data_IF_833118308898
#
_entry.id   IF_833118308898
#
_cell.length_a   1.000
_cell.length_b   1.000
_cell.length_c   1.000
_cell.angle_alpha   90.00
_cell.angle_beta   90.00
_cell.angle_gamma   90.00
#
_symmetry.space_group_name_H-M   'P 1'
#
loop_
_entity.id
_entity.type
_entity.pdbx_description
1 polymer ?
#
# COMPACT_ATOMS: atom_id res chain seq x y z
N UNK A 1 35.46 -4.81 3.57
CA UNK A 1 34.51 -4.06 4.10
C UNK A 1 33.06 -4.41 4.36
N UNK A 2 32.29 -4.98 5.01
CA UNK A 2 31.48 -6.25 4.98
C UNK A 2 30.68 -4.71 5.59
N UNK A 3 30.05 -3.97 4.61
CA UNK A 3 28.55 -3.27 4.96
C UNK A 3 27.39 -4.42 5.53
N UNK A 4 27.13 -4.65 6.41
CA UNK A 4 25.96 -5.65 6.82
C UNK A 4 24.92 -4.78 6.88
N UNK A 5 24.47 -5.36 6.02
CA UNK A 5 22.61 -5.10 5.45
C UNK A 5 22.04 -5.35 7.33
N UNK A 6 21.99 -3.70 7.70
CA UNK A 6 20.98 -3.95 8.59
C UNK A 6 19.71 -4.04 7.80
N UNK A 7 18.90 -5.82 8.27
CA UNK A 7 17.58 -6.07 7.58
C UNK A 7 17.10 -5.28 8.17
N UNK A 8 15.92 -4.96 7.30
CA UNK A 8 14.93 -3.64 7.70
C UNK A 8 13.73 -3.98 8.26
N UNK A 9 14.23 -3.40 9.37
CA UNK A 9 13.09 -4.02 10.30
C UNK A 9 11.36 -3.71 9.90
N UNK A 10 11.52 -3.32 8.90
CA UNK A 10 10.29 -2.43 8.45
C UNK A 10 9.57 -3.46 7.18
N UNK A 11 10.33 -4.58 6.62
CA UNK A 11 9.58 -5.33 5.93
C UNK A 11 8.50 -6.51 6.99
N UNK A 12 7.23 -5.99 6.01
CA UNK A 12 6.15 -7.20 6.68
C UNK A 12 5.47 -7.71 5.40
N UNK A 13 5.48 -9.20 5.13
CA UNK A 13 4.94 -9.87 4.38
C UNK A 13 3.30 -10.29 4.78
N UNK A 14 2.76 -10.47 4.33
CA UNK A 14 1.49 -11.15 4.87
C UNK A 14 0.13 -11.14 3.43
N UNK A 15 -0.90 -11.65 3.78
CA UNK A 15 -2.09 -11.84 3.08
C UNK A 15 -3.31 -11.75 4.01
N UNK A 16 -3.98 -9.88 3.70
CA UNK A 16 -4.99 -9.90 4.18
C UNK A 16 -6.04 -10.32 3.94
N UNK A 17 -7.04 -10.21 3.79
CA UNK A 17 -8.26 -10.60 2.96
C UNK A 17 -9.24 -9.21 3.09
N UNK A 18 -9.33 -8.29 3.82
CA UNK A 18 -9.61 -7.45 3.72
C UNK A 18 -9.31 -5.98 3.88
N UNK A 19 -9.74 -4.67 3.73
CA UNK A 19 -8.77 -3.22 3.66
C UNK A 19 -8.40 -2.54 5.38
N UNK A 20 -9.56 -3.92 5.92
CA UNK A 20 -9.58 -3.21 7.62
C UNK A 20 -8.42 -4.29 7.85
N UNK A 21 -7.64 -5.21 7.76
CA UNK A 21 -7.02 -6.09 8.24
C UNK A 21 -5.76 -5.42 7.14
N UNK A 22 -5.63 -5.09 5.92
CA UNK A 22 -4.30 -4.85 4.89
C UNK A 22 -3.88 -2.82 5.88
N UNK A 23 -4.49 -2.41 6.40
CA UNK A 23 -4.46 -1.13 7.20
C UNK A 23 -3.83 -1.71 8.65
N UNK A 24 -4.50 -2.11 9.28
CA UNK A 24 -3.74 -2.82 10.74
C UNK A 24 -2.28 -3.55 10.48
N UNK A 25 -2.34 -4.07 9.44
CA UNK A 25 -0.68 -4.41 9.34
C UNK A 25 -0.26 -3.48 8.52
N UNK A 26 -0.43 -2.51 7.88
CA UNK A 26 1.03 -1.15 7.67
C UNK A 26 0.45 -0.48 8.91
N UNK A 27 -0.38 -0.25 10.10
CA UNK A 27 -0.28 0.55 11.02
C UNK A 27 1.18 -0.25 12.25
N UNK A 28 0.96 -1.74 12.08
CA UNK A 28 2.32 -2.36 13.26
C UNK A 28 2.95 -2.04 12.10
N UNK A 29 3.37 -1.98 11.29
CA UNK A 29 4.62 -1.87 10.51
C UNK A 29 5.22 -0.62 10.87
N UNK A 30 4.41 0.57 10.96
CA UNK A 30 4.89 2.03 11.47
C UNK A 30 4.77 2.11 12.96
N UNK A 31 3.99 1.45 13.98
CA UNK A 31 3.96 1.54 15.62
C UNK A 31 5.64 0.99 15.53
N UNK A 32 5.90 -0.86 15.16
CA UNK A 32 7.20 -1.41 15.36
C UNK A 32 8.71 -0.40 14.69
N UNK A 33 8.36 -0.05 13.40
CA UNK A 33 9.49 1.29 13.32
C UNK A 33 9.22 2.56 14.03
N UNK A 34 8.38 2.93 14.90
CA UNK A 34 8.58 3.88 15.69
C UNK A 34 9.39 3.42 16.99
N UNK A 35 9.11 2.28 17.79
CA UNK A 35 9.26 1.73 18.91
C UNK A 35 11.02 1.26 18.75
N UNK A 36 11.07 1.23 17.57
CA UNK A 36 12.46 0.77 17.22
C UNK A 36 13.78 2.57 17.08
N UNK A 37 13.12 3.28 16.85
CA UNK A 37 13.64 4.61 16.55
C UNK A 37 13.55 4.33 14.84
N UNK A 38 13.04 4.22 14.28
CA UNK A 38 13.10 3.95 12.95
C UNK A 38 12.14 5.30 12.37
N UNK A 39 11.25 5.26 12.64
CA UNK A 39 10.13 6.62 12.25
C UNK A 39 9.98 7.63 13.42
N UNK A 40 9.47 8.87 13.14
CA UNK A 40 9.43 9.69 14.12
C UNK A 40 7.50 10.13 14.01
N UNK A 41 7.77 10.65 15.00
CA UNK A 41 5.53 11.05 14.95
C UNK A 41 5.28 12.39 15.40
N UNK A 42 5.91 13.03 14.65
CA UNK A 42 5.80 14.49 13.95
C UNK A 42 4.09 14.74 13.28
N UNK A 43 3.79 16.01 13.42
CA UNK A 43 2.32 16.11 12.66
C UNK A 43 2.29 16.05 10.74
N UNK A 44 3.67 15.49 10.43
CA UNK A 44 4.03 15.49 9.12
C UNK A 44 3.73 14.07 8.77
N UNK A 45 4.49 13.50 9.91
CA UNK A 45 4.12 12.29 9.72
C UNK A 45 3.01 11.31 10.21
N UNK A 46 2.75 11.82 10.58
CA UNK A 46 0.85 11.61 11.18
C UNK A 46 0.01 11.78 9.87
N UNK A 47 0.04 12.95 9.10
CA UNK A 47 -1.03 12.88 7.79
C UNK A 47 -0.26 11.96 6.80
N UNK A 48 0.87 11.82 6.51
CA UNK A 48 1.75 11.00 5.81
C UNK A 48 0.90 9.43 5.82
N UNK A 49 1.11 9.40 7.60
CA UNK A 49 0.25 7.77 7.95
C UNK A 49 -0.95 7.84 7.74
N UNK A 50 -1.88 8.47 7.29
CA UNK A 50 -3.14 9.04 6.74
C UNK A 50 -3.16 8.33 5.97
N UNK A 51 -2.66 9.05 4.74
CA UNK A 51 -2.89 9.27 3.48
C UNK A 51 -1.99 7.52 2.94
N UNK A 52 -1.50 7.07 3.67
CA UNK A 52 -0.67 5.78 3.54
C UNK A 52 -2.08 5.08 3.58
N UNK A 53 -2.64 4.91 4.35
CA UNK A 53 -3.63 4.26 5.02
C UNK A 53 -5.03 4.46 4.24
N UNK A 54 -5.20 4.95 3.33
CA UNK A 54 -6.01 5.73 2.80
C UNK A 54 -5.33 5.00 1.54
N UNK A 55 -4.70 5.00 0.69
CA UNK A 55 -4.28 4.23 -0.35
C UNK A 55 -3.95 2.92 0.16
N UNK A 56 -3.62 2.25 1.34
CA UNK A 56 -3.59 1.08 1.68
C UNK A 56 -5.56 0.37 1.48
N UNK A 57 -6.02 1.33 2.00
CA UNK A 57 -7.42 0.69 1.80
C UNK A 57 -7.96 0.65 0.30
N UNK A 58 -7.75 1.60 -0.68
CA UNK A 58 -7.95 1.47 -2.23
C UNK A 58 -7.41 0.80 -2.74
N UNK A 59 -6.20 0.08 -2.68
CA UNK A 59 -5.43 -0.98 -3.24
C UNK A 59 -6.12 -2.44 -2.51
N UNK A 60 -6.48 -2.50 -1.70
CA UNK A 60 -7.08 -3.70 -0.91
C UNK A 60 -8.35 -3.55 -1.63
N UNK A 61 -9.19 -2.56 -1.51
CA UNK A 61 -10.50 -2.76 -1.61
C UNK A 61 -10.48 -2.76 -3.48
N UNK A 62 -9.96 -2.66 -4.23
CA UNK A 62 -9.40 -2.68 -6.07
C UNK A 62 -8.89 -4.00 -5.81
N UNK A 63 -8.16 -4.77 -5.18
CA UNK A 63 -7.91 -6.17 -5.05
C UNK A 63 -9.29 -7.09 -5.13
N UNK A 64 -9.89 -7.28 -3.81
CA UNK A 64 -11.09 -8.29 -3.40
C UNK A 64 -12.35 -7.37 -4.48
N UNK A 65 -12.22 -6.45 -4.84
CA UNK A 65 -13.67 -5.66 -5.69
C UNK A 65 -13.64 -6.35 -7.10
N UNK A 66 -12.28 -6.37 -7.51
CA UNK A 66 -12.15 -6.24 -9.18
C UNK A 66 -10.74 -7.27 -9.16
N UNK A 67 -9.99 -7.44 -8.26
CA UNK A 67 -8.51 -8.36 -8.25
C UNK A 67 -8.76 -9.74 -7.79
N UNK A 68 -10.00 -10.50 -7.92
CA UNK A 68 -10.42 -11.94 -7.01
C UNK A 68 -9.52 -12.36 -5.58
N UNK A 69 -9.37 -11.11 -5.04
CA UNK A 69 -8.70 -11.45 -3.29
C UNK A 69 -7.46 -10.59 -3.64
N UNK A 70 -6.90 -10.38 -2.25
CA UNK A 70 -5.25 -10.19 -1.74
C UNK A 70 -4.61 -11.52 -2.35
N UNK A 71 -3.81 -11.51 -3.15
CA UNK A 71 -3.29 -12.96 -3.49
C UNK A 71 -1.63 -13.15 -2.50
N UNK A 72 -1.52 -11.58 -2.37
CA UNK A 72 0.13 -10.82 -1.58
C UNK A 72 -0.21 -9.95 -1.48
N UNK A 73 0.65 -9.57 0.22
CA UNK A 73 0.91 -7.84 1.23
C UNK A 73 1.73 -7.79 1.44
N UNK A 74 2.75 -6.75 0.61
CA UNK A 74 3.51 -6.41 1.52
C UNK A 74 3.84 -5.19 1.89
N UNK A 75 4.29 -4.89 3.30
CA UNK A 75 4.57 -3.17 3.62
C UNK A 75 5.96 -3.32 4.09
N UNK A 76 6.49 -1.75 3.68
CA UNK A 76 8.09 -1.94 3.84
C UNK A 76 8.43 -0.32 4.30
N UNK A 77 9.01 0.07 5.45
CA UNK A 77 9.40 1.19 5.79
C UNK A 77 10.67 1.61 5.29
N UNK A 78 10.78 2.55 4.44
CA UNK A 78 12.47 3.32 3.92
C UNK A 78 12.30 4.72 5.09
N UNK A 79 13.49 5.61 4.87
CA UNK A 79 13.69 6.27 5.73
C UNK A 79 13.04 7.89 5.07
N UNK A 80 12.18 7.78 4.47
CA UNK A 80 11.53 9.25 3.56
C UNK A 80 10.38 8.74 3.02
N UNK A 81 9.98 7.24 2.96
CA UNK A 81 8.84 6.45 2.19
C UNK A 81 8.18 5.22 3.11
N UNK A 82 6.70 4.92 2.89
CA UNK A 82 6.55 4.13 3.14
C UNK A 82 6.47 2.80 1.38
N UNK A 83 6.75 1.94 1.37
CA UNK A 83 6.76 1.28 -0.02
C UNK A 83 5.81 -0.23 0.27
N UNK A 84 4.73 -0.30 -0.07
CA UNK A 84 3.42 -0.85 -0.78
C UNK A 84 3.40 -1.41 -1.86
N UNK A 85 3.31 -2.82 -0.97
CA UNK A 85 3.14 -3.94 -2.52
C UNK A 85 1.99 -4.64 -2.09
N UNK A 86 1.16 -4.62 -3.32
CA UNK A 86 -0.23 -5.66 -3.41
C UNK A 86 -0.43 -6.51 -4.97
N UNK A 87 -0.53 -7.45 -3.92
CA UNK A 87 -0.92 -8.57 -5.54
C UNK A 87 -2.12 -8.90 -5.63
N UNK A 88 -3.31 -9.50 -6.73
CA UNK A 88 -3.84 -10.02 -7.13
C UNK A 88 -4.33 -10.53 -7.86
N UNK A 89 -5.08 -11.72 -8.03
CA UNK A 89 -5.20 -12.84 -8.89
C UNK A 89 -5.63 -12.62 -10.49
N UNK A 90 -6.09 -11.02 -10.47
CA UNK A 90 -6.45 -10.23 -12.42
C UNK A 90 -5.40 -10.22 -12.98
N UNK A 91 -5.12 -9.94 -13.98
CA UNK A 91 -4.23 -10.03 -14.57
C UNK A 91 -4.73 -8.13 -15.19
N UNK A 92 -6.20 -8.01 -15.08
CA UNK A 92 -6.94 -6.78 -15.55
C UNK A 92 -6.02 -5.50 -14.28
N UNK A 93 -5.14 -4.52 -15.46
CA UNK A 93 -4.94 -3.63 -15.17
C UNK A 93 -5.69 -3.09 -14.44
N UNK A 94 -5.49 -1.64 -13.51
CA UNK A 94 -6.47 -1.21 -12.34
C UNK A 94 -7.30 -0.03 -13.27
N UNK A 95 -8.28 -0.38 -13.34
CA UNK A 95 -8.99 0.69 -14.31
C UNK A 95 -8.77 2.30 -13.70
N UNK A 96 -8.43 3.29 -14.14
CA UNK A 96 -8.37 4.47 -13.92
C UNK A 96 -10.48 4.56 -14.03
N UNK A 97 -11.17 4.42 -12.97
CA UNK A 97 -12.75 4.75 -13.41
C UNK A 97 -12.91 6.11 -13.08
N UNK A 98 -13.02 6.61 -14.28
CA UNK A 98 -13.46 8.40 -13.86
C UNK A 98 -14.63 8.23 -13.56
N UNK A 99 -15.07 8.06 -12.21
CA UNK A 99 -16.56 8.25 -12.04
C UNK A 99 -17.57 8.31 -12.89
N UNK A 100 -18.50 7.14 -13.00
CA UNK A 100 -19.89 7.29 -13.57
C UNK A 100 -20.51 8.07 -12.24
N UNK A 101 -20.94 8.84 -12.59
CA UNK A 101 -21.98 9.68 -11.45
C UNK A 101 -23.15 8.98 -10.71
N UNK A 102 -22.51 8.12 -9.72
CA UNK A 102 -23.14 7.23 -8.95
C UNK A 102 -23.59 7.53 -7.62
N UNK A 103 -24.60 7.36 -6.53
CA UNK A 103 -24.75 7.82 -5.04
C UNK A 103 -23.54 7.10 -4.16
N UNK A 104 -22.94 7.97 -3.28
CA UNK A 104 -21.73 8.14 -2.84
C UNK A 104 -21.45 6.74 -1.96
N UNK A 105 -21.22 5.55 -2.33
CA UNK A 105 -20.98 4.22 -1.91
C UNK A 105 -19.04 4.67 -1.53
N UNK A 106 -19.00 4.36 0.08
CA UNK A 106 -17.46 4.40 0.14
C UNK A 106 -16.66 3.44 -0.27
N UNK A 107 -15.77 3.96 -0.94
CA UNK A 107 -14.43 3.45 -1.92
C UNK A 107 -14.97 3.75 -2.87
N UNK A 108 -14.39 4.46 -4.15
CA UNK A 108 -14.61 5.13 -5.10
C UNK A 108 -13.24 6.77 -5.58
N UNK A 109 -12.33 6.34 -5.23
CA UNK A 109 -11.38 7.12 -5.56
C UNK A 109 -10.29 6.66 -6.15
N UNK A 110 -10.10 5.30 -6.21
CA UNK A 110 -10.15 4.09 -7.15
C UNK A 110 -8.54 3.56 -7.34
N UNK A 111 -8.30 5.12 -8.56
CA UNK A 111 -6.67 4.92 -8.79
C UNK A 111 -5.98 6.31 -9.14
N UNK A 112 -6.88 7.37 -9.46
CA UNK A 112 -6.82 8.71 -9.54
C UNK A 112 -5.93 9.31 -8.06
N UNK A 113 -6.43 9.07 -7.12
CA UNK A 113 -5.84 9.25 -5.60
C UNK A 113 -4.63 8.59 -5.09
N UNK A 114 -4.63 7.04 -5.85
CA UNK A 114 -3.40 6.63 -5.43
C UNK A 114 -2.17 7.29 -6.52
N UNK A 115 -2.69 8.07 -7.50
CA UNK A 115 -1.27 8.15 -8.37
C UNK A 115 -1.14 9.77 -7.73
N UNK A 116 -1.94 10.23 -7.23
CA UNK A 116 -2.07 11.64 -6.63
C UNK A 116 -0.95 11.68 -5.05
N UNK A 117 -1.00 10.47 -4.42
CA UNK A 117 -0.10 10.55 -3.48
C UNK A 117 1.11 9.88 -3.45
N UNK A 118 0.97 9.01 -4.23
CA UNK A 118 2.40 8.21 -4.53
C UNK A 118 3.23 9.35 -5.23
N UNK A 119 4.35 9.03 -5.01
CA UNK A 119 5.81 9.39 -5.16
C UNK A 119 6.00 8.22 -6.53
N UNK A 120 5.54 7.41 -6.71
CA UNK A 120 5.91 5.78 -7.54
C UNK A 120 4.94 4.99 -7.43
N UNK A 121 4.07 4.31 -8.62
CA UNK A 121 3.23 3.30 -8.79
C UNK A 121 3.95 3.10 -10.08
N UNK A 122 4.28 0.79 -9.85
CA UNK A 122 4.18 0.75 -10.89
C UNK A 122 3.36 -0.96 -10.57
N UNK A 123 2.86 -1.16 -12.00
CA UNK A 123 2.56 -2.34 -12.33
C UNK A 123 2.92 -3.30 -13.34
N UNK A 124 3.23 -4.34 -12.73
CA UNK A 124 3.98 -5.61 -13.10
C UNK A 124 3.25 -7.24 -12.99
N UNK A 125 2.50 -6.98 -14.15
CA UNK A 125 2.01 -8.90 -14.60
C UNK A 125 3.03 -9.88 -13.93
N UNK A 126 2.70 -10.78 -13.36
CA UNK A 126 3.09 -12.03 -12.83
C UNK A 126 3.32 -13.40 -13.74
N UNK A 127 4.14 -14.11 -14.09
CA UNK A 127 4.30 -14.60 -14.78
C UNK A 127 2.92 -16.04 -14.60
N UNK A 128 2.11 -16.01 -15.09
CA UNK A 128 0.93 -17.01 -15.14
C UNK A 128 -0.70 -15.97 -14.81
N UNK A 129 -0.99 -15.94 -13.83
CA UNK A 129 -2.00 -15.00 -13.59
C UNK A 129 -1.72 -13.76 -12.46
N UNK A 130 -2.26 -12.59 -12.45
CA UNK A 130 -2.54 -11.59 -11.67
C UNK A 130 -1.40 -10.97 -12.00
N UNK A 131 -1.18 -9.55 -10.83
CA UNK A 131 -0.46 -8.68 -11.21
C UNK A 131 -0.35 -8.47 -9.91
N UNK A 132 0.84 -7.48 -9.54
CA UNK A 132 1.50 -6.83 -8.48
C UNK A 132 1.72 -5.37 -9.14
N UNK A 133 1.12 -4.76 -8.01
CA UNK A 133 1.22 -3.12 -7.70
C UNK A 133 2.23 -2.88 -6.60
N UNK A 134 3.34 -1.83 -6.87
CA UNK A 134 4.03 -1.51 -6.24
C UNK A 134 3.78 -0.18 -6.19
N UNK A 135 3.39 0.67 -4.68
CA UNK A 135 2.95 2.38 -4.68
C UNK A 135 4.79 2.33 -3.48
N UNK A 136 4.70 3.57 -3.98
CA UNK A 136 5.98 4.22 -2.81
C UNK A 136 5.11 5.84 -2.41
N UNK A 137 5.04 5.85 -1.11
CA UNK A 137 4.16 7.12 -0.06
C UNK A 137 5.24 7.79 0.54
N UNK A 138 5.11 8.87 0.33
CA UNK A 138 6.25 9.78 0.89
C UNK A 138 6.22 9.61 2.77
N UNK A 139 6.69 9.50 3.06
CA UNK A 139 6.70 10.22 4.72
C UNK A 139 7.37 11.39 5.01
N UNK A 140 6.82 12.59 5.15
CA UNK A 140 7.26 14.07 4.97
C UNK A 140 7.45 14.17 6.79
#
# INVERSE_FOLDING_TARGET
MDVERRQSPGLRLGQPATASEARAFVRAVFEQAVELGWASTGDGVRDALADILLVTSELATNAVRHGGGLTGFSARLEPDAMVLTVVDASPRLPVALVKEQGPATPGGFGWPLICRLAKHVSVTPLAGAGKSIEVILPLQ
#
